data_IF_574426936992
#
_entry.id   IF_574426936992
#
_cell.length_a   1.000
_cell.length_b   1.000
_cell.length_c   1.000
_cell.angle_alpha   90.00
_cell.angle_beta   90.00
_cell.angle_gamma   90.00
#
_symmetry.space_group_name_H-M   'P 1'
#
loop_
_entity.id
_entity.type
_entity.pdbx_description
1 polymer ?
#
# COMPACT_ATOMS: atom_id res chain seq x y z
N UNK A 1 -15.38 -3.23 19.15
CA UNK A 1 -15.55 -2.16 17.96
C UNK A 1 -15.66 -3.17 16.64
N UNK A 2 -16.33 -2.58 16.36
CA UNK A 2 -16.67 -3.47 14.65
C UNK A 2 -15.91 -3.14 13.82
N UNK A 3 -14.61 -4.46 13.09
CA UNK A 3 -14.06 -4.25 12.66
C UNK A 3 -14.05 -3.81 11.04
N UNK A 4 -13.58 -2.68 10.26
CA UNK A 4 -14.00 -1.85 9.38
C UNK A 4 -13.09 -2.50 7.99
N UNK A 5 -13.97 -2.52 6.96
CA UNK A 5 -12.74 -2.56 5.80
C UNK A 5 -12.45 -1.53 5.08
N UNK A 6 -11.51 -1.22 4.48
CA UNK A 6 -11.03 -0.33 3.08
C UNK A 6 -10.28 -0.82 1.94
N UNK A 7 -10.84 -0.60 1.06
CA UNK A 7 -10.42 -0.41 -0.50
C UNK A 7 -9.36 0.77 -0.42
N UNK A 8 -7.93 -0.01 -0.84
CA UNK A 8 -7.12 1.07 -1.02
C UNK A 8 -6.10 1.10 -2.57
N UNK A 9 -5.79 1.92 -3.45
CA UNK A 9 -4.94 1.52 -4.40
C UNK A 9 -3.58 2.30 -4.68
N UNK A 10 -3.04 1.43 -5.30
CA UNK A 10 -1.26 2.09 -4.94
C UNK A 10 -0.90 1.79 -7.11
N UNK A 11 -0.15 2.65 -7.45
CA UNK A 11 0.47 2.69 -8.32
C UNK A 11 1.72 1.67 -8.43
N UNK A 12 2.02 0.35 -9.19
CA UNK A 12 2.64 -0.85 -9.23
C UNK A 12 4.26 0.12 -10.02
N UNK A 13 4.96 -0.35 -9.67
CA UNK A 13 6.51 -0.32 -10.36
C UNK A 13 6.61 -0.33 -11.25
N UNK A 14 6.34 -1.35 -11.85
CA UNK A 14 5.82 -2.27 -13.69
C UNK A 14 5.29 -1.01 -14.43
N UNK A 15 4.33 0.31 -13.73
CA UNK A 15 3.30 0.51 -14.47
C UNK A 15 3.74 1.59 -15.39
N UNK A 16 5.21 2.19 -15.55
CA UNK A 16 6.28 2.59 -16.85
C UNK A 16 7.10 1.73 -16.71
N UNK A 17 7.95 2.06 -18.47
CA UNK A 17 8.55 1.88 -18.62
C UNK A 17 10.22 1.41 -18.03
N UNK A 18 10.32 3.10 -17.41
CA UNK A 18 11.63 2.60 -16.28
C UNK A 18 11.30 1.90 -15.19
N UNK A 19 10.42 2.36 -14.33
CA UNK A 19 9.65 0.86 -13.34
C UNK A 19 9.72 -0.66 -14.16
N UNK A 20 9.14 -1.06 -14.77
CA UNK A 20 9.95 -2.31 -15.65
C UNK A 20 11.57 -2.37 -15.57
N UNK A 21 12.29 -1.61 -15.96
CA UNK A 21 13.91 -1.68 -16.21
C UNK A 21 14.23 -1.51 -14.55
N UNK A 22 13.66 -0.86 -13.75
CA UNK A 22 13.92 -0.94 -12.59
C UNK A 22 14.17 -2.61 -11.62
N UNK A 23 12.58 -3.13 -12.36
CA UNK A 23 12.37 -4.51 -11.75
C UNK A 23 13.05 -5.35 -12.27
N UNK A 24 13.81 -5.26 -13.31
CA UNK A 24 14.73 -6.42 -14.07
C UNK A 24 16.42 -6.34 -13.74
N UNK A 25 16.59 -4.98 -13.19
CA UNK A 25 17.86 -4.81 -13.22
C UNK A 25 18.26 -4.82 -11.57
N UNK A 26 17.04 -4.68 -10.61
CA UNK A 26 17.49 -4.94 -9.43
C UNK A 26 16.79 -5.74 -8.84
N UNK A 27 15.76 -6.92 -9.68
CA UNK A 27 15.37 -7.91 -9.08
C UNK A 27 14.20 -7.74 -8.06
N UNK A 28 13.57 -6.53 -8.45
CA UNK A 28 12.20 -6.07 -7.56
C UNK A 28 10.96 -6.02 -7.74
N UNK A 29 10.34 -6.48 -6.51
CA UNK A 29 9.00 -7.16 -7.18
C UNK A 29 8.17 -6.35 -7.84
N UNK A 30 7.50 -6.85 -8.97
CA UNK A 30 6.58 -5.90 -10.16
C UNK A 30 5.38 -5.15 -9.49
N UNK A 31 4.75 -5.07 -8.97
CA UNK A 31 3.79 -4.81 -8.18
C UNK A 31 3.89 -3.97 -7.00
N UNK A 32 5.32 -3.92 -6.46
CA UNK A 32 5.40 -3.14 -5.19
C UNK A 32 5.25 -1.42 -5.92
N UNK A 33 4.58 -0.64 -4.37
CA UNK A 33 4.41 1.03 -4.69
C UNK A 33 5.70 0.71 -5.31
N UNK A 34 5.73 1.73 -6.54
CA UNK A 34 6.52 2.81 -7.57
C UNK A 34 7.46 3.82 -7.12
N UNK A 35 6.25 4.64 -5.51
CA UNK A 35 6.83 5.94 -5.37
C UNK A 35 8.04 5.71 -4.32
N UNK A 36 9.10 6.91 -4.26
CA UNK A 36 10.06 6.59 -3.36
C UNK A 36 10.12 6.55 -1.96
N UNK A 37 8.71 7.05 -1.40
CA UNK A 37 8.68 6.72 -0.22
C UNK A 37 7.27 5.89 -0.92
N UNK A 38 7.70 3.79 -0.31
CA UNK A 38 6.53 3.00 -0.80
C UNK A 38 5.26 3.60 0.00
N UNK A 39 4.12 3.98 -0.06
CA UNK A 39 2.97 3.89 0.45
C UNK A 39 1.36 3.03 -0.08
N UNK A 40 1.59 1.93 0.51
CA UNK A 40 1.86 1.47 1.76
C UNK A 40 3.61 0.85 1.61
N UNK A 41 4.40 0.52 2.32
CA UNK A 41 5.83 -0.26 2.08
C UNK A 41 5.39 -1.65 2.58
N UNK A 42 4.38 -2.34 1.23
CA UNK A 42 4.28 -3.88 1.15
C UNK A 42 5.66 -4.71 1.43
N UNK A 43 7.01 -4.13 1.30
CA UNK A 43 8.19 -4.81 1.33
C UNK A 43 8.18 -5.17 2.64
N UNK A 44 8.05 -4.44 3.67
CA UNK A 44 8.43 -3.85 5.09
C UNK A 44 7.07 -5.26 5.94
N UNK A 45 7.62 -6.05 6.84
CA UNK A 45 6.97 -6.96 7.63
C UNK A 45 6.04 -6.13 8.26
N UNK A 46 6.05 -4.84 8.51
CA UNK A 46 5.08 -4.14 9.74
C UNK A 46 4.80 -2.88 9.16
N UNK A 47 4.18 -2.97 7.74
CA UNK A 47 4.37 -1.90 6.87
C UNK A 47 3.03 -0.27 7.74
N UNK A 48 3.43 0.50 6.99
CA UNK A 48 2.95 1.90 8.16
C UNK A 48 1.94 2.67 6.77
N UNK A 49 0.43 2.84 6.85
CA UNK A 49 0.01 3.59 6.30
C UNK A 49 0.00 5.36 6.91
N UNK A 50 0.33 6.29 5.99
CA UNK A 50 1.12 7.68 6.27
C UNK A 50 -0.21 8.46 5.55
N UNK A 51 -0.69 9.90 5.72
CA UNK A 51 -0.93 10.83 5.69
C UNK A 51 -0.46 11.25 3.62
N UNK A 52 1.24 10.78 3.62
CA UNK A 52 1.97 11.47 2.76
C UNK A 52 1.57 11.34 1.58
N UNK A 53 0.72 10.58 1.14
CA UNK A 53 0.42 10.29 -0.58
C UNK A 53 -1.09 10.90 -0.59
N UNK A 54 -1.80 10.67 0.42
CA UNK A 54 -3.72 10.88 0.37
C UNK A 54 -3.97 12.34 1.45
N UNK A 55 -3.34 12.58 2.06
CA UNK A 55 -3.68 13.76 3.06
C UNK A 55 -4.40 13.27 4.12
N UNK A 56 -5.33 14.12 4.66
CA UNK A 56 -5.91 13.89 5.38
C UNK A 56 -7.57 12.96 5.06
N UNK A 57 -7.12 12.59 3.93
CA UNK A 57 -8.52 11.46 3.66
C UNK A 57 -8.23 10.06 3.74
N UNK A 58 -6.91 9.75 4.70
CA UNK A 58 -7.31 8.45 4.58
C UNK A 58 -6.42 7.64 5.95
N UNK A 59 -5.65 7.93 6.40
CA UNK A 59 -4.73 7.70 7.52
C UNK A 59 -5.39 8.09 8.93
N UNK A 60 -5.81 9.54 8.82
CA UNK A 60 -6.71 9.79 10.28
C UNK A 60 -7.69 9.17 9.92
N UNK A 61 -8.22 8.17 9.59
CA UNK A 61 -9.27 7.83 9.90
C UNK A 61 -9.24 6.15 10.21
N UNK A 62 -8.41 5.90 10.50
CA UNK A 62 -8.30 4.59 10.67
C UNK A 62 -7.70 4.23 12.29
N UNK A 63 -8.14 3.05 12.43
CA UNK A 63 -7.83 3.14 13.61
C UNK A 63 -7.52 1.72 13.54
N UNK A 64 -7.32 1.50 15.03
CA UNK A 64 -6.45 -0.33 15.65
C UNK A 64 -7.83 -0.90 15.36
N UNK A 65 -7.48 -2.13 14.35
CA UNK A 65 -8.61 -3.28 13.85
C UNK A 65 -9.20 -2.73 12.74
N UNK A 66 -9.18 -2.01 12.20
CA UNK A 66 -9.23 -1.32 10.82
C UNK A 66 -8.13 -2.43 9.72
N UNK A 67 -8.92 -3.18 8.56
CA UNK A 67 -8.42 -3.76 7.74
C UNK A 67 -8.48 -3.16 6.34
N UNK A 68 -7.32 -2.84 5.68
CA UNK A 68 -7.07 -2.28 4.52
C UNK A 68 -6.77 -2.94 3.31
N UNK A 69 -7.37 -3.29 2.35
CA UNK A 69 -7.17 -3.97 1.20
C UNK A 69 -6.53 -3.48 0.12
N UNK A 70 -5.48 -3.46 -0.30
CA UNK A 70 -4.24 -3.12 -1.34
C UNK A 70 -4.68 -3.64 -2.93
N UNK A 71 -5.17 -2.71 -3.75
CA UNK A 71 -5.07 -2.96 -5.02
C UNK A 71 -4.34 -2.19 -5.89
N UNK A 72 -3.52 -2.38 -7.28
CA UNK A 72 -2.99 -1.93 -8.05
C UNK A 72 -4.17 -0.62 -8.60
N UNK A 73 -3.92 0.49 -9.40
CA UNK A 73 -4.52 1.01 -10.23
C UNK A 73 -5.31 0.12 -11.33
N UNK A 74 -6.33 0.52 -11.94
CA UNK A 74 -6.82 0.06 -13.14
C UNK A 74 -5.51 -0.05 -14.61
N UNK A 75 -5.01 -0.96 -14.94
CA UNK A 75 -4.10 -1.08 -16.65
C UNK A 75 -3.65 -2.03 -16.45
N UNK A 76 -2.85 -2.22 -18.24
CA UNK A 76 -2.23 -3.81 -18.40
C UNK A 76 -0.93 -4.09 -18.12
N UNK A 77 -1.21 -4.96 -16.61
CA UNK A 77 -0.21 -5.55 -16.00
C UNK A 77 0.14 -6.82 -16.49
N UNK A 78 1.43 -7.15 -16.46
CA UNK A 78 1.68 -8.73 -17.06
C UNK A 78 1.59 -9.21 -18.03
N UNK A 79 1.16 -10.30 -18.22
CA UNK A 79 1.11 -11.03 -19.69
C UNK A 79 -0.83 -10.79 -20.28
N UNK A 80 -1.75 -9.97 -18.88
CA UNK A 80 -3.12 -9.81 -18.85
C UNK A 80 -3.36 -8.63 -20.32
N UNK A 81 -3.95 -8.84 -20.85
CA UNK A 81 -3.32 -8.08 -22.62
C UNK A 81 -4.88 -7.15 -21.78
N UNK A 82 -5.71 -7.48 -21.66
CA UNK A 82 -7.43 -6.64 -21.11
C UNK A 82 -7.06 -5.85 -19.32
N UNK A 83 -7.29 -4.28 -19.42
CA UNK A 83 -6.97 -3.82 -18.49
C UNK A 83 -7.80 -4.04 -17.05
N UNK A 84 -6.81 -4.07 -15.95
CA UNK A 84 -7.48 -4.90 -14.71
C UNK A 84 -6.67 -4.32 -13.84
N UNK A 85 -7.05 -5.18 -12.32
CA UNK A 85 -6.81 -4.34 -11.08
C UNK A 85 -5.55 -5.63 -10.91
N UNK A 86 -4.60 -5.51 -9.69
CA UNK A 86 -3.92 -6.64 -9.15
C UNK A 86 -4.09 -6.82 -7.14
N UNK A 87 -4.72 -7.67 -6.80
CA UNK A 87 -5.07 -7.70 -5.31
C UNK A 87 -3.55 -7.35 -4.72
N UNK A 88 -3.24 -6.79 -4.04
CA UNK A 88 -1.87 -6.75 -3.41
C UNK A 88 -1.44 -7.68 -1.80
N UNK A 89 -2.67 -7.28 -1.32
CA UNK A 89 -2.76 -7.91 0.19
C UNK A 89 -3.92 -7.14 0.93
N UNK A 90 -3.61 -7.50 2.50
CA UNK A 90 -4.51 -6.59 3.07
C UNK A 90 -3.47 -5.95 4.15
N UNK A 91 -3.69 -5.41 4.84
CA UNK A 91 -2.92 -4.68 6.35
C UNK A 91 -4.01 -4.32 7.53
N UNK A 92 -3.95 -5.09 8.47
CA UNK A 92 -4.51 -4.96 9.70
C UNK A 92 -4.02 -4.07 10.93
N UNK A 93 -4.78 -2.78 10.62
CA UNK A 93 -3.95 -1.61 11.66
C UNK A 93 -4.15 -2.11 12.89
N UNK A 94 -2.48 -1.87 13.61
CA UNK A 94 -2.69 -2.52 15.04
C UNK A 94 -2.34 -1.22 15.86
N UNK A 95 -1.79 0.01 15.39
CA UNK A 95 -1.44 1.25 16.22
C UNK A 95 -1.81 2.31 14.97
N UNK A 96 -1.88 3.66 16.21
CA UNK A 96 -1.90 4.55 15.56
C UNK A 96 -1.39 5.57 16.17
N UNK A 97 -0.30 6.65 15.44
CA UNK A 97 0.18 7.67 15.80
C UNK A 97 0.20 9.10 15.34
N UNK A 98 0.00 9.96 16.08
CA UNK A 98 0.12 11.74 15.92
C UNK A 98 1.35 12.05 14.76
N UNK A 99 2.16 11.82 14.78
CA UNK A 99 3.07 12.15 14.01
C UNK A 99 4.37 10.66 13.69
N UNK A 100 5.29 11.02 12.42
CA UNK A 100 6.41 10.39 11.97
C UNK A 100 7.10 10.01 13.18
N UNK A 101 7.83 11.12 13.59
CA UNK A 101 8.44 10.27 14.71
C UNK A 101 8.06 9.84 16.33
N UNK A 102 6.61 9.17 16.72
CA UNK A 102 6.24 8.76 17.32
C UNK A 102 6.03 7.42 16.94
N UNK A 103 5.79 7.34 15.79
CA UNK A 103 5.96 5.90 14.79
C UNK A 103 7.20 5.07 14.64
N UNK A 104 8.46 6.35 14.19
CA UNK A 104 9.51 5.87 14.68
C UNK A 104 10.15 5.46 15.33
N UNK A 105 10.03 5.95 16.95
CA UNK A 105 10.20 5.64 17.73
C UNK A 105 9.74 4.09 18.62
N UNK A 106 8.47 4.19 18.08
CA UNK A 106 7.87 2.65 18.46
C UNK A 106 8.76 1.65 17.60
N UNK A 107 9.12 1.54 16.41
CA UNK A 107 9.83 0.49 15.05
C UNK A 107 11.03 0.66 15.95
N UNK A 108 11.86 1.06 16.31
CA UNK A 108 13.50 1.78 16.99
C UNK A 108 12.65 0.68 18.17
N UNK A 109 12.00 0.96 19.27
CA UNK A 109 12.08 0.38 20.59
C UNK A 109 11.63 -1.36 20.52
N UNK A 110 11.15 -1.33 19.49
CA UNK A 110 10.69 -3.12 19.02
C UNK A 110 11.71 -3.97 18.27
N UNK A 111 12.98 -2.68 17.73
CA UNK A 111 14.21 -3.46 16.80
C UNK A 111 14.02 -3.69 15.57
N UNK A 112 12.67 -2.96 14.90
CA UNK A 112 12.17 -3.09 13.63
C UNK A 112 12.79 -1.90 12.74
N UNK A 113 13.12 -2.14 11.64
CA UNK A 113 14.00 -1.19 10.46
C UNK A 113 12.69 -0.47 10.16
N UNK A 114 12.62 0.83 9.79
CA UNK A 114 11.98 1.97 9.23
C UNK A 114 11.14 1.23 8.29
N UNK A 115 9.78 1.73 8.18
CA UNK A 115 9.00 1.76 6.65
C UNK A 115 9.81 2.88 5.63
N UNK A 116 9.90 2.80 4.47
CA UNK A 116 10.46 3.43 3.75
C UNK A 116 10.14 4.93 3.43
N UNK A 117 7.80 4.90 3.67
CA UNK A 117 7.35 6.24 4.42
C UNK A 117 7.02 6.42 5.47
N UNK A 118 7.92 6.36 6.25
CA UNK A 118 8.07 7.35 7.57
C UNK A 118 9.06 8.09 7.31
N UNK A 119 8.29 9.44 7.30
CA UNK A 119 9.32 10.82 6.83
C UNK A 119 9.95 11.26 8.33
N UNK A 120 11.26 10.90 8.18
CA UNK A 120 11.76 11.36 9.83
C UNK A 120 13.38 11.42 9.47
N UNK A 121 14.27 11.64 9.96
CA UNK A 121 15.44 11.97 9.79
C UNK A 121 16.41 10.58 9.90
N UNK A 122 17.03 10.31 9.23
CA UNK A 122 18.24 9.43 8.96
C UNK A 122 16.82 7.86 8.14
N UNK A 123 16.08 8.12 7.68
CA UNK A 123 15.31 7.44 6.98
C UNK A 123 15.06 8.36 5.50
N UNK A 124 16.02 7.69 4.63
CA UNK A 124 16.00 8.19 3.06
C UNK A 124 14.67 7.95 2.25
N UNK A 125 14.67 8.37 1.28
CA UNK A 125 13.42 8.33 0.28
C UNK A 125 14.47 7.34 -0.71
N UNK A 126 13.98 6.25 -1.49
CA UNK A 126 14.19 5.23 -1.96
C UNK A 126 15.02 6.24 -3.50
N UNK A 127 16.18 5.84 -4.24
CA UNK A 127 16.98 6.30 -5.10
C UNK A 127 16.19 6.03 -6.28
N UNK A 128 16.16 7.19 -7.22
CA UNK A 128 15.67 7.19 -8.27
C UNK A 128 15.28 6.41 -9.43
N UNK A 129 16.60 5.54 -9.10
CA UNK A 129 16.43 4.00 -9.86
C UNK A 129 15.61 2.62 -9.13
N UNK A 130 14.76 2.85 -8.32
CA UNK A 130 14.28 2.16 -7.59
C UNK A 130 12.69 2.65 -7.74
N UNK A 131 12.38 3.49 -8.40
CA UNK A 131 11.26 4.06 -8.64
C UNK A 131 10.60 4.42 -10.06
N UNK A 132 9.16 4.46 -9.90
CA UNK A 132 8.30 4.68 -11.22
C UNK A 132 8.95 6.22 -12.36
N UNK A 133 9.82 6.77 -11.58
CA UNK A 133 9.94 8.26 -11.70
C UNK A 133 11.38 8.47 -12.87
N UNK A 134 12.03 7.09 -13.39
CA UNK A 134 13.21 7.26 -14.12
C UNK A 134 13.29 8.41 -15.42
N UNK A 135 14.30 9.46 -14.45
CA UNK A 135 14.24 10.83 -15.37
C UNK A 135 13.32 12.45 -15.74
N UNK A 136 12.23 12.27 -14.29
CA UNK A 136 11.53 13.09 -14.59
C UNK A 136 12.01 14.18 -13.60
N UNK A 137 11.54 13.76 -12.17
CA UNK A 137 11.65 14.39 -11.48
C UNK A 137 12.97 13.69 -10.22
N UNK A 138 13.70 14.63 -9.64
CA UNK A 138 14.48 14.51 -8.40
C UNK A 138 13.80 13.82 -7.70
N UNK A 139 14.56 12.87 -6.64
CA UNK A 139 14.07 12.15 -5.56
C UNK A 139 13.83 13.45 -4.38
N UNK A 140 14.96 14.26 -4.30
CA UNK A 140 14.54 15.03 -3.09
C UNK A 140 13.24 16.50 -3.26
N UNK A 141 13.01 16.47 -4.31
CA UNK A 141 11.52 17.48 -5.07
C UNK A 141 10.16 16.32 -4.07
N UNK A 142 10.74 15.33 -4.78
CA UNK A 142 9.58 14.70 -3.92
C UNK A 142 9.47 14.25 -2.64
N UNK A 143 10.71 13.60 -1.60
CA UNK A 143 10.46 13.97 -0.47
C UNK A 143 10.33 15.70 -0.20
N UNK A 144 10.84 16.03 -0.43
CA UNK A 144 10.07 17.77 0.41
C UNK A 144 8.49 17.46 0.16
N UNK A 145 7.85 17.28 -0.84
CA UNK A 145 6.39 17.04 -0.65
C UNK A 145 5.97 16.17 0.41
N UNK A 146 6.73 15.10 0.70
CA UNK A 146 6.26 14.22 1.28
C UNK A 146 6.49 14.65 2.61
N UNK A 147 7.50 15.51 3.52
CA UNK A 147 7.65 16.09 4.73
C UNK A 147 6.60 17.37 5.00
N UNK A 148 6.48 18.20 4.03
CA UNK A 148 5.49 19.02 3.93
C UNK A 148 3.62 18.55 4.43
N UNK A 149 3.83 17.13 3.84
CA UNK A 149 2.79 16.39 3.81
C UNK A 149 2.32 16.03 5.26
N UNK A 150 3.25 15.32 5.50
CA UNK A 150 3.48 14.57 7.19
C UNK A 150 3.50 15.89 8.17
N UNK A 151 4.47 17.07 8.01
CA UNK A 151 4.21 18.13 8.78
C UNK A 151 2.64 18.73 8.71
N UNK A 152 2.12 18.65 7.91
CA UNK A 152 0.55 18.91 7.39
C UNK A 152 -0.62 18.35 8.28
N UNK A 153 0.03 16.80 7.94
CA UNK A 153 -0.77 15.40 8.52
C UNK A 153 0.33 14.58 8.71
N UNK A 154 0.63 14.51 10.16
CA UNK A 154 1.55 13.28 11.18
C UNK A 154 1.02 12.15 10.94
N UNK A 155 -0.55 11.98 10.77
CA UNK A 155 -1.14 10.94 10.72
C UNK A 155 0.05 9.05 9.87
N UNK A 156 -0.09 8.34 10.97
CA UNK A 156 0.35 7.10 11.09
C UNK A 156 -0.05 6.39 11.45
N UNK A 157 -0.63 5.32 10.45
CA UNK A 157 -0.90 3.71 10.88
C UNK A 157 -0.41 2.59 10.58
N UNK A 158 0.69 2.16 12.04
CA UNK A 158 1.05 0.62 12.15
C UNK A 158 0.75 -0.52 12.05
N UNK A 159 0.90 -1.06 10.77
CA UNK A 159 0.34 -2.22 10.53
C UNK A 159 0.89 -3.68 10.53
N UNK A 160 0.20 -4.85 10.04
CA UNK A 160 0.70 -6.25 9.71
C UNK A 160 0.34 -6.70 8.59
N UNK A 161 0.65 -6.83 8.01
CA UNK A 161 0.85 -7.35 6.43
C UNK A 161 -0.14 -8.67 6.60
N UNK A 162 -1.02 -9.38 5.25
CA UNK A 162 -1.48 -10.66 5.38
C UNK A 162 -1.78 -10.87 3.99
N UNK A 163 -1.21 -11.72 3.71
CA UNK A 163 -2.02 -12.64 1.94
C UNK A 163 -0.91 -11.38 1.43
N UNK A 164 0.07 -10.83 1.33
CA UNK A 164 1.27 -9.98 0.25
C UNK A 164 1.70 -10.61 -0.78
N UNK A 165 1.18 -10.62 -1.72
CA UNK A 165 2.10 -10.99 -3.47
C UNK A 165 2.29 -9.57 -4.00
N UNK A 166 3.51 -9.78 -4.14
CA UNK A 166 4.27 -8.20 -5.22
C UNK A 166 4.48 -8.87 -6.09
N UNK A 167 4.99 -10.27 -6.73
CA UNK A 167 5.17 -10.67 -7.86
C UNK A 167 4.15 -11.27 -8.69
N UNK A 168 3.01 -12.24 -8.48
CA UNK A 168 2.28 -12.63 -8.87
C UNK A 168 0.70 -12.80 -8.59
N UNK A 169 0.42 -11.34 -8.08
CA UNK A 169 -0.90 -11.25 -7.10
C UNK A 169 -1.88 -11.70 -8.24
N UNK A 170 -3.30 -12.04 -7.46
CA UNK A 170 -4.35 -12.14 -8.13
C UNK A 170 -4.91 -11.37 -8.92
N UNK A 171 -5.41 -11.19 -10.16
CA UNK A 171 -5.93 -10.92 -11.29
C UNK A 171 -7.84 -10.39 -10.57
N UNK A 172 -7.76 -8.76 -10.55
CA UNK A 172 -9.66 -8.57 -10.42
C UNK A 172 -9.67 -7.64 -11.95
N UNK A 173 -10.60 -8.37 -12.50
CA UNK A 173 -11.03 -7.85 -13.60
C UNK A 173 -12.52 -6.94 -13.44
N UNK A 174 -13.04 -6.73 -14.61
CA UNK A 174 -13.81 -5.49 -14.27
C UNK A 174 -15.17 -6.33 -14.13
N UNK A 175 -15.47 -7.46 -14.38
CA UNK A 175 -16.52 -8.24 -14.31
C UNK A 175 -16.46 -8.68 -12.91
N UNK A 176 -15.28 -9.03 -12.47
CA UNK A 176 -15.43 -9.66 -10.91
C UNK A 176 -15.62 -8.39 -9.78
N UNK A 177 -15.01 -7.12 -10.22
CA UNK A 177 -14.85 -5.60 -9.23
C UNK A 177 -16.63 -5.42 -9.33
N UNK A 178 -17.59 -5.75 -10.63
CA UNK A 178 -18.61 -5.39 -10.51
C UNK A 178 -19.42 -6.78 -9.90
N UNK A 179 -19.11 -7.95 -9.90
CA UNK A 179 -19.59 -8.65 -9.10
C UNK A 179 -19.52 -8.63 -7.76
N UNK A 180 -18.24 -8.22 -7.27
CA UNK A 180 -18.26 -7.47 -5.77
C UNK A 180 -18.56 -6.68 -5.19
N UNK A 181 -18.66 -5.34 -6.25
CA UNK A 181 -19.25 -4.48 -5.66
C UNK A 181 -20.33 -3.82 -5.95
N UNK A 182 -20.55 -3.99 -7.15
CA UNK A 182 -22.16 -3.14 -8.02
C UNK A 182 -21.65 -2.30 -8.95
N UNK A 183 -20.83 -2.16 -8.27
CA UNK A 183 -20.01 -0.87 -9.77
C UNK A 183 -17.86 -0.69 -9.06
N UNK A 184 -17.37 -0.06 -9.78
CA UNK A 184 -16.05 0.17 -9.70
C UNK A 184 -16.01 1.32 -8.53
N UNK A 185 -15.45 1.26 -7.06
CA UNK A 185 -15.28 1.72 -5.99
C UNK A 185 -13.96 3.09 -6.36
N UNK A 186 -14.46 4.13 -6.22
CA UNK A 186 -13.51 5.47 -6.14
C UNK A 186 -12.16 5.31 -4.88
N UNK A 187 -10.93 4.86 -5.15
CA UNK A 187 -10.01 4.82 -4.25
C UNK A 187 -9.14 5.84 -4.24
N UNK A 188 -9.45 6.85 -4.58
CA UNK A 188 -8.77 8.53 -4.30
C UNK A 188 -8.67 8.50 -2.69
N UNK A 189 -10.46 8.78 -2.13
CA UNK A 189 -10.52 8.55 -0.69
C UNK A 189 -11.15 7.24 -0.33
N UNK A 190 -10.33 6.24 -0.03
CA UNK A 190 -10.25 4.85 0.28
C UNK A 190 -12.30 4.90 1.26
N UNK A 191 -13.11 4.01 0.29
CA UNK A 191 -13.98 3.65 0.49
C UNK A 191 -13.76 2.52 1.67
N UNK A 192 -15.16 2.72 2.67
CA UNK A 192 -15.78 1.75 3.69
C UNK A 192 -16.27 0.56 2.37
N UNK A 193 -15.87 -0.56 2.66
CA UNK A 193 -16.39 -2.13 2.37
C UNK A 193 -16.86 -2.56 3.07
N UNK A 194 -17.99 -3.55 2.84
CA UNK A 194 -18.76 -4.65 3.80
C UNK A 194 -17.47 -5.88 4.02
N UNK A 195 -17.52 -6.23 5.23
CA UNK A 195 -17.26 -7.84 5.34
C UNK A 195 -16.77 -8.84 4.33
N UNK A 196 -18.43 -9.15 3.51
CA UNK A 196 -18.94 -10.22 2.70
C UNK A 196 -17.81 -9.76 1.68
N UNK A 197 -17.52 -8.16 0.94
CA UNK A 197 -16.61 -7.52 0.36
C UNK A 197 -15.12 -8.30 0.35
N UNK A 198 -14.45 -7.85 1.14
CA UNK A 198 -13.66 -7.95 2.11
C UNK A 198 -13.05 -9.68 1.80
N UNK A 199 -13.94 -10.40 2.33
CA UNK A 199 -13.56 -11.46 2.27
C UNK A 199 -14.31 -12.48 1.10
N UNK A 200 -14.70 -12.07 -0.05
CA UNK A 200 -14.71 -12.49 -0.84
C UNK A 200 -13.24 -11.98 -2.24
N UNK A 201 -12.79 -10.86 -1.68
CA UNK A 201 -11.73 -10.52 -2.23
C UNK A 201 -10.61 -11.16 -1.74
N UNK A 202 -10.32 -11.53 -0.08
CA UNK A 202 -9.34 -11.95 0.26
C UNK A 202 -9.16 -13.73 0.29
N UNK A 203 -10.84 -14.01 -0.62
CA UNK A 203 -10.58 -15.47 -0.78
C UNK A 203 -9.83 -15.44 -2.29
N UNK A 204 -9.86 -15.04 -2.83
CA UNK A 204 -8.80 -14.67 -4.33
C UNK A 204 -7.38 -14.99 -3.53
N UNK A 205 -6.91 -14.10 -2.54
CA UNK A 205 -5.24 -13.96 -2.22
C UNK A 205 -4.73 -15.81 -1.57
N UNK A 206 -5.76 -15.93 -1.08
CA UNK A 206 -5.59 -17.17 -0.40
C UNK A 206 -4.81 -18.35 -1.38
N UNK A 207 -3.50 -19.14 -1.12
CA UNK A 207 -4.06 -20.47 -1.43
C UNK A 207 -4.79 -21.52 -0.76
N UNK A 208 -5.61 -22.39 -1.38
CA UNK A 208 -6.84 -22.83 -0.69
C UNK A 208 -7.21 -23.59 0.83
N UNK A 209 -5.96 -23.34 1.79
CA UNK A 209 -5.92 -24.03 2.78
C UNK A 209 -5.71 -22.79 4.01
N UNK A 210 -6.75 -22.37 4.48
CA UNK A 210 -6.82 -21.97 5.99
C UNK A 210 -6.36 -20.31 6.65
N UNK A 211 -7.48 -19.96 6.65
CA UNK A 211 -7.09 -18.38 7.48
C UNK A 211 -7.95 -17.64 8.80
N UNK A 212 -8.71 -18.76 9.04
CA UNK A 212 -9.67 -19.07 10.12
C UNK A 212 -8.74 -19.72 11.78
N UNK A 213 -7.60 -19.27 11.90
CA UNK A 213 -6.89 -19.59 13.39
C UNK A 213 -6.26 -18.60 13.69
N UNK A 214 -6.41 -17.55 14.48
CA UNK A 214 -5.93 -16.53 15.64
C UNK A 214 -6.82 -15.75 15.95
N UNK A 215 -7.88 -16.54 17.31
CA UNK A 215 -8.37 -15.76 18.17
C UNK A 215 -7.53 -15.98 19.64
#
# INVERSE_FOLDING_TARGET
MSDRFFLCSTWPLCKTAGGRQAVLKSALPPFVNGMSRREPDLEHPRPAITASSRGRNFAPRLLPGDTVLYTTTKGRWGEVRAPHWRLLGALVVRETFGTHEAAARDYRQRGHRLPSNLVVDGNAPLPVPLTLHHGRLHTDEWDAVCRERAAACGAVAVCEAYAVDLFAPPVLTQDLMLAVFGTVPNTRTPPEISEAQADRLLDLARPASDWRRAA
#
